data_IF_761590029292
#
_entry.id   IF_761590029292
#
_cell.length_a   1.000
_cell.length_b   1.000
_cell.length_c   1.000
_cell.angle_alpha   90.00
_cell.angle_beta   90.00
_cell.angle_gamma   90.00
#
_symmetry.space_group_name_H-M   'P 1'
#
loop_
_entity.id
_entity.type
_entity.pdbx_description
1 polymer ?
#
# COMPACT_ATOMS: atom_id res chain seq x y z
N UNK A 1 12.63 25.59 19.40
CA UNK A 1 11.91 24.63 18.22
C UNK A 1 12.67 25.73 17.04
N UNK A 2 13.65 24.64 15.98
CA UNK A 2 13.24 25.36 14.29
C UNK A 2 11.90 24.71 13.94
N UNK A 3 11.16 26.13 13.24
CA UNK A 3 10.04 26.12 12.72
C UNK A 3 10.27 25.19 11.25
N UNK A 4 9.54 24.06 11.18
CA UNK A 4 9.82 23.65 10.13
C UNK A 4 9.10 23.91 8.86
N UNK A 5 9.92 24.57 7.91
CA UNK A 5 9.65 24.95 6.48
C UNK A 5 8.77 24.43 5.97
N UNK A 6 8.33 23.10 5.56
CA UNK A 6 7.40 22.15 5.26
C UNK A 6 6.40 22.72 6.17
N UNK A 7 6.47 22.95 7.24
CA UNK A 7 4.93 23.02 7.71
C UNK A 7 4.31 24.27 7.41
N UNK A 8 5.45 25.55 7.84
CA UNK A 8 5.20 26.72 7.26
C UNK A 8 4.73 26.84 5.78
N UNK A 9 5.01 26.51 4.94
CA UNK A 9 5.09 26.55 3.79
C UNK A 9 3.50 26.20 3.41
N UNK A 10 2.82 24.95 3.73
CA UNK A 10 1.81 24.55 3.67
C UNK A 10 0.38 25.41 4.77
N UNK A 11 1.16 25.66 6.05
CA UNK A 11 0.13 26.62 6.48
C UNK A 11 -0.51 28.00 5.69
N UNK A 12 0.64 28.37 5.25
CA UNK A 12 0.27 29.29 4.50
C UNK A 12 -0.24 29.39 3.31
N UNK A 13 -1.09 28.38 3.07
CA UNK A 13 -2.23 27.88 1.75
C UNK A 13 -3.20 28.06 2.91
N UNK A 14 -3.12 27.17 3.83
CA UNK A 14 -3.99 26.67 4.80
C UNK A 14 -4.72 27.71 5.41
N UNK A 15 -4.41 28.63 5.71
CA UNK A 15 -4.86 30.14 6.11
C UNK A 15 -5.63 30.86 5.19
N UNK A 16 -5.15 30.91 4.09
CA UNK A 16 -5.51 31.30 2.94
C UNK A 16 -6.87 30.68 2.03
N UNK A 17 -7.47 29.64 3.18
CA UNK A 17 -8.62 28.57 2.36
C UNK A 17 -7.86 27.84 1.02
N UNK A 18 -6.23 27.46 0.42
CA UNK A 18 -6.59 26.60 -0.23
C UNK A 18 -6.29 25.38 0.52
N UNK A 19 -6.90 24.22 0.39
CA UNK A 19 -6.65 23.03 1.10
C UNK A 19 -6.53 21.96 0.11
N UNK A 20 -6.55 22.18 -0.87
CA UNK A 20 -6.18 21.66 -2.12
C UNK A 20 -4.36 20.77 -2.10
N UNK A 21 -4.41 19.43 -1.60
CA UNK A 21 -2.53 19.11 -1.52
C UNK A 21 -2.07 18.87 -2.80
N UNK A 22 -2.51 18.83 -4.16
CA UNK A 22 -2.11 18.62 -5.51
C UNK A 22 -1.71 20.36 -5.80
N UNK A 23 -2.27 20.99 -5.26
CA UNK A 23 -2.03 22.18 -5.30
C UNK A 23 -0.78 22.82 -4.58
N UNK A 24 -1.23 22.74 -3.75
CA UNK A 24 0.07 22.57 -2.97
C UNK A 24 1.43 22.44 -2.88
N UNK A 25 1.63 21.48 -3.70
CA UNK A 25 2.33 20.28 -3.85
C UNK A 25 3.18 21.18 -5.55
N UNK A 26 2.08 21.78 -6.33
CA UNK A 26 2.84 21.77 -7.65
C UNK A 26 3.05 23.17 -7.15
N UNK A 27 2.75 23.83 -6.09
CA UNK A 27 3.21 25.83 -5.66
C UNK A 27 5.12 25.48 -4.98
N UNK A 28 4.88 23.81 -4.25
CA UNK A 28 6.09 24.05 -3.79
C UNK A 28 7.00 23.53 -5.21
N UNK A 29 6.59 23.04 -5.94
CA UNK A 29 7.51 22.72 -7.55
C UNK A 29 7.97 24.35 -7.83
N UNK A 30 6.59 25.66 -7.89
CA UNK A 30 6.88 26.16 -8.74
C UNK A 30 7.91 27.26 -8.30
N UNK A 31 7.51 27.43 -6.29
CA UNK A 31 8.39 27.90 -5.83
C UNK A 31 10.43 27.87 -6.30
N UNK A 32 10.09 26.75 -5.99
CA UNK A 32 11.79 25.88 -6.20
C UNK A 32 12.74 26.37 -7.62
N UNK A 33 11.39 25.94 -8.58
CA UNK A 33 12.24 26.09 -9.82
C UNK A 33 12.60 27.73 -10.00
N UNK A 34 11.03 28.30 -9.48
CA UNK A 34 11.64 30.18 -9.53
C UNK A 34 12.69 30.58 -9.06
N UNK A 35 13.21 29.64 -7.78
CA UNK A 35 14.50 30.11 -6.76
C UNK A 35 15.76 29.54 -8.02
N UNK A 36 15.78 28.56 -8.41
CA UNK A 36 16.63 28.13 -9.28
C UNK A 36 17.29 29.00 -10.42
N UNK A 37 16.21 29.41 -11.22
CA UNK A 37 16.30 30.29 -12.30
C UNK A 37 16.85 31.37 -11.64
N UNK A 38 16.16 32.02 -10.80
CA UNK A 38 17.08 33.37 -10.29
C UNK A 38 18.42 32.75 -9.71
N UNK A 39 18.76 32.10 -9.06
CA UNK A 39 20.02 32.15 -8.34
C UNK A 39 21.15 31.69 -9.37
N UNK A 40 20.62 30.77 -10.66
CA UNK A 40 21.47 30.15 -11.91
C UNK A 40 21.61 31.73 -12.50
N UNK A 41 21.08 33.26 -12.56
CA UNK A 41 21.03 33.83 -13.26
C UNK A 41 21.65 34.91 -12.63
N UNK A 42 22.32 34.45 -11.37
CA UNK A 42 22.56 35.72 -10.45
C UNK A 42 22.03 36.55 -9.66
N UNK A 43 20.44 36.96 -9.88
CA UNK A 43 19.53 37.85 -9.50
C UNK A 43 19.06 37.53 -8.02
N UNK A 44 19.37 38.66 -7.23
CA UNK A 44 18.72 38.82 -6.29
C UNK A 44 17.73 39.69 -5.91
N UNK A 45 17.08 38.50 -4.96
CA UNK A 45 15.51 39.91 -4.75
C UNK A 45 15.60 40.31 -3.25
N UNK A 46 14.69 41.44 -3.13
CA UNK A 46 14.49 42.04 -1.96
C UNK A 46 13.11 42.19 -1.65
N UNK A 47 12.79 42.68 -0.47
CA UNK A 47 11.07 42.86 -0.32
C UNK A 47 10.84 44.47 -0.80
N UNK A 48 11.59 44.78 -1.76
CA UNK A 48 10.84 46.20 -2.61
C UNK A 48 9.44 45.39 -3.64
N UNK A 49 8.74 46.35 -3.73
CA UNK A 49 7.73 46.54 -4.71
C UNK A 49 8.18 46.13 -6.06
N UNK A 50 9.21 46.62 -6.74
CA UNK A 50 9.81 46.21 -8.22
C UNK A 50 10.30 45.26 -7.81
N UNK A 51 11.18 44.22 -7.07
CA UNK A 51 11.70 42.87 -6.71
C UNK A 51 10.94 41.79 -6.56
N UNK A 52 9.61 41.95 -6.15
CA UNK A 52 8.55 41.38 -5.90
C UNK A 52 7.68 41.34 -7.37
N UNK A 53 7.57 42.30 -7.91
CA UNK A 53 6.98 42.23 -9.51
C UNK A 53 7.57 41.23 -10.53
N UNK A 54 9.08 42.04 -10.17
CA UNK A 54 10.11 41.33 -10.92
C UNK A 54 10.14 39.60 -10.97
N UNK A 55 10.08 39.31 -9.42
CA UNK A 55 9.78 37.84 -9.06
C UNK A 55 8.46 37.51 -9.66
N UNK A 56 7.09 37.76 -9.53
CA UNK A 56 6.42 36.90 -9.69
C UNK A 56 6.16 36.86 -11.14
N UNK A 57 6.18 37.83 -12.17
CA UNK A 57 6.70 37.92 -13.54
C UNK A 57 7.74 36.42 -14.08
N UNK A 58 8.96 36.48 -13.14
CA UNK A 58 9.76 35.54 -13.63
C UNK A 58 9.05 34.44 -13.31
N UNK A 59 8.37 33.96 -12.04
CA UNK A 59 7.86 32.70 -11.78
C UNK A 59 6.23 32.61 -12.82
N UNK A 60 5.95 33.62 -13.22
CA UNK A 60 4.57 32.85 -14.50
C UNK A 60 5.55 32.68 -15.83
N UNK A 61 6.85 33.40 -16.25
CA UNK A 61 7.31 32.49 -17.35
C UNK A 61 7.56 31.23 -17.10
N UNK A 62 8.18 30.57 -15.99
CA UNK A 62 8.57 29.73 -15.28
C UNK A 62 7.48 28.68 -15.25
N UNK A 63 6.59 29.35 -15.19
CA UNK A 63 5.15 28.37 -14.85
C UNK A 63 4.61 28.01 -16.01
N UNK A 64 3.98 28.86 -17.01
CA UNK A 64 3.88 28.81 -18.61
C UNK A 64 5.15 27.70 -19.20
N UNK A 65 6.36 27.96 -18.83
CA UNK A 65 7.35 27.01 -19.43
C UNK A 65 7.25 25.24 -18.76
N UNK A 66 6.96 25.30 -17.81
CA UNK A 66 6.46 23.84 -17.03
C UNK A 66 5.08 23.45 -17.42
N UNK A 67 3.65 24.37 -18.19
CA UNK A 67 2.79 23.53 -18.78
C UNK A 67 1.95 23.96 -16.55
N UNK A 68 2.42 25.06 -16.40
CA UNK A 68 1.86 24.67 -14.42
C UNK A 68 0.22 25.56 -14.89
N UNK A 69 -0.48 25.06 -13.69
CA UNK A 69 -1.64 26.21 -13.57
C UNK A 69 -1.26 27.60 -13.43
N UNK A 70 -2.48 28.58 -13.16
CA UNK A 70 -2.45 29.99 -12.71
C UNK A 70 -1.98 29.72 -11.02
N UNK A 71 -0.92 30.72 -10.50
CA UNK A 71 -0.76 30.96 -9.34
C UNK A 71 -1.95 31.60 -8.31
N UNK A 72 -2.70 30.85 -7.28
CA UNK A 72 -4.47 31.53 -6.71
C UNK A 72 -3.59 32.83 -6.08
N UNK A 73 -2.48 32.81 -6.18
CA UNK A 73 -2.42 34.59 -5.02
C UNK A 73 -1.69 36.03 -5.53
N UNK A 74 -1.38 36.86 -4.96
CA UNK A 74 -0.96 37.58 -4.69
C UNK A 74 0.99 37.87 -5.00
N UNK A 75 1.65 38.90 -5.20
CA UNK A 75 2.57 39.41 -5.25
C UNK A 75 3.55 39.07 -3.82
N UNK A 76 2.82 39.45 -2.68
CA UNK A 76 3.19 39.47 -1.60
C UNK A 76 3.39 38.14 -0.91
N UNK A 77 2.36 36.91 -1.49
CA UNK A 77 2.29 35.91 -0.74
C UNK A 77 3.03 35.01 -1.97
N UNK A 78 2.94 35.20 -3.00
CA UNK A 78 4.70 35.15 -3.78
C UNK A 78 5.58 35.07 -3.01
N UNK A 79 6.43 36.28 -2.88
CA UNK A 79 7.44 36.32 -2.05
C UNK A 79 7.47 36.21 -0.77
N UNK A 80 7.02 35.68 -0.07
CA UNK A 80 6.80 34.85 1.15
C UNK A 80 6.71 33.45 1.18
N UNK A 81 6.37 33.05 0.29
CA UNK A 81 6.63 31.23 -0.39
C UNK A 81 8.71 31.35 -0.68
N UNK A 82 8.70 32.11 -1.74
CA UNK A 82 9.81 32.49 -2.67
C UNK A 82 10.89 32.08 -1.51
N UNK A 83 10.62 33.06 -0.16
CA UNK A 83 12.20 33.31 0.90
C UNK A 83 11.80 31.99 1.46
N UNK A 84 10.99 30.64 1.40
CA UNK A 84 11.22 29.68 2.17
C UNK A 84 11.97 28.82 1.10
N UNK A 85 11.99 28.61 -0.17
CA UNK A 85 12.22 28.07 -1.16
C UNK A 85 13.65 27.00 -1.07
N UNK A 86 14.74 28.27 -0.20
CA UNK A 86 15.86 27.03 -0.07
C UNK A 86 16.26 25.94 0.46
N UNK A 87 15.25 26.40 1.58
CA UNK A 87 15.19 25.22 3.03
C UNK A 87 13.86 24.42 2.58
N UNK A 88 13.04 24.75 1.41
CA UNK A 88 11.63 23.45 1.37
C UNK A 88 12.50 22.01 1.17
N UNK A 89 12.28 21.07 1.96
CA UNK A 89 12.36 19.85 1.45
C UNK A 89 10.93 19.00 0.97
N UNK A 90 10.89 19.11 -0.99
CA UNK A 90 9.59 18.19 -1.68
C UNK A 90 9.06 17.19 -1.15
N UNK A 91 10.45 16.25 -1.15
CA UNK A 91 9.58 15.12 -0.66
C UNK A 91 9.32 15.19 0.51
N UNK A 92 9.93 15.41 1.52
CA UNK A 92 9.74 15.55 2.71
C UNK A 92 8.07 15.87 2.58
N UNK A 93 7.52 17.38 1.97
CA UNK A 93 6.47 18.28 2.10
C UNK A 93 5.60 16.97 1.07
N UNK A 94 5.72 16.22 0.20
CA UNK A 94 4.75 15.12 0.01
C UNK A 94 4.62 14.20 0.56
N UNK A 95 5.32 13.67 1.87
CA UNK A 95 5.37 12.74 2.98
C UNK A 95 4.10 13.35 3.95
N UNK A 96 4.59 14.96 4.19
CA UNK A 96 4.13 15.34 5.37
C UNK A 96 2.30 16.09 4.86
N UNK A 97 2.25 15.80 4.09
CA UNK A 97 0.57 16.06 3.10
C UNK A 97 -0.45 15.13 2.80
N UNK A 98 0.24 13.63 2.97
CA UNK A 98 -0.12 12.76 2.77
C UNK A 98 0.00 11.72 3.85
N UNK A 99 0.72 12.31 4.88
CA UNK A 99 0.66 11.18 6.50
C UNK A 99 -0.77 10.97 7.28
N UNK A 100 -1.01 10.21 7.71
CA UNK A 100 -2.18 9.38 8.31
C UNK A 100 -3.67 9.73 7.52
N UNK A 101 -3.55 10.35 6.40
CA UNK A 101 -4.58 10.40 5.74
C UNK A 101 -5.49 9.11 5.44
N UNK A 102 -6.58 9.00 5.92
CA UNK A 102 -7.61 7.58 5.39
C UNK A 102 -7.53 7.62 4.21
N UNK A 103 -7.69 8.57 3.32
CA UNK A 103 -8.29 8.30 1.81
C UNK A 103 -6.85 9.10 1.02
N UNK A 104 -6.61 8.21 -0.12
CA UNK A 104 -5.41 8.90 -1.19
C UNK A 104 -4.69 7.70 -0.95
N UNK A 105 -3.51 8.21 -1.01
CA UNK A 105 -1.96 7.30 -1.06
C UNK A 105 -1.73 6.59 0.23
N UNK A 106 -1.47 5.35 0.12
CA UNK A 106 -0.85 4.28 1.40
C UNK A 106 0.13 4.48 1.23
N UNK A 107 1.00 5.45 2.18
CA UNK A 107 2.04 5.28 2.38
C UNK A 107 3.02 4.57 3.39
N UNK A 108 3.77 3.80 2.44
CA UNK A 108 4.95 2.85 3.41
C UNK A 108 5.33 3.70 4.91
N UNK A 109 5.53 2.81 5.88
CA UNK A 109 6.38 3.67 7.57
C UNK A 109 7.65 3.51 7.10
N UNK A 110 8.34 4.35 7.98
CA UNK A 110 9.82 4.29 7.57
C UNK A 110 10.29 3.23 7.94
N UNK A 111 10.08 2.34 8.52
CA UNK A 111 10.62 1.05 9.25
C UNK A 111 10.59 0.08 7.85
N UNK A 112 9.44 0.01 7.34
CA UNK A 112 8.86 -0.51 6.23
C UNK A 112 9.82 -0.16 5.02
N UNK A 113 10.43 0.59 4.52
CA UNK A 113 11.24 1.37 3.79
C UNK A 113 13.02 0.90 4.52
N UNK A 114 13.19 1.12 5.59
CA UNK A 114 14.86 0.44 6.48
C UNK A 114 14.51 -0.93 5.72
N UNK A 115 14.07 -1.81 6.09
CA UNK A 115 14.08 -3.08 5.76
C UNK A 115 14.15 -3.09 4.32
N UNK A 116 13.23 -2.56 3.31
CA UNK A 116 13.60 -2.41 1.73
C UNK A 116 14.88 -1.54 1.58
N UNK A 117 15.26 -0.80 2.26
CA UNK A 117 16.53 -0.65 2.16
C UNK A 117 17.76 -1.88 2.27
N UNK A 118 17.92 -2.23 2.97
CA UNK A 118 18.47 -3.43 3.29
C UNK A 118 18.55 -4.73 2.07
N UNK A 119 17.59 -4.92 1.04
CA UNK A 119 17.29 -5.39 -0.19
C UNK A 119 18.34 -4.98 -1.47
N UNK A 120 18.70 -3.44 -0.98
CA UNK A 120 19.21 -2.67 -1.88
C UNK A 120 20.99 -3.29 -1.28
N UNK A 121 21.48 -4.27 -1.77
CA UNK A 121 22.62 -4.55 -1.89
C UNK A 121 23.74 -4.31 -2.55
N UNK A 122 25.19 -4.67 -2.23
CA UNK A 122 26.10 -4.17 -3.42
C UNK A 122 25.88 -5.33 -4.81
N UNK A 123 25.43 -6.07 -4.72
CA UNK A 123 24.65 -6.56 -6.12
C UNK A 123 24.04 -6.10 -6.82
N UNK A 124 23.58 -4.93 -6.79
CA UNK A 124 22.26 -4.58 -6.85
C UNK A 124 22.64 -3.15 -7.73
N UNK A 125 22.38 -2.95 -9.25
CA UNK A 125 22.80 -1.70 -9.52
C UNK A 125 22.26 -0.80 -10.57
N UNK A 126 21.04 -1.58 -10.69
CA UNK A 126 20.00 -0.73 -11.08
C UNK A 126 18.56 -0.99 -10.37
N UNK A 127 17.72 0.22 -9.52
CA UNK A 127 16.89 0.03 -8.59
C UNK A 127 15.26 0.63 -9.50
N UNK A 128 14.43 0.15 -9.77
CA UNK A 128 13.45 0.58 -9.94
C UNK A 128 12.40 0.99 -9.07
N UNK A 129 11.83 1.98 -8.57
CA UNK A 129 10.90 2.78 -7.47
C UNK A 129 9.43 2.63 -8.17
N UNK A 130 8.59 2.30 -8.45
CA UNK A 130 7.47 1.96 -9.31
C UNK A 130 6.45 2.86 -8.60
N UNK A 131 6.12 3.29 -7.66
CA UNK A 131 5.27 4.19 -7.32
C UNK A 131 5.90 4.99 -6.13
N UNK A 132 6.80 5.96 -6.82
CA UNK A 132 7.84 6.38 -5.56
C UNK A 132 6.89 7.39 -4.62
N UNK A 133 6.62 7.83 -4.66
CA UNK A 133 5.47 8.65 -3.71
C UNK A 133 4.82 7.70 -2.25
N UNK A 134 5.06 6.95 -2.94
CA UNK A 134 4.51 5.72 -2.15
C UNK A 134 5.79 5.72 -0.77
N UNK A 135 7.05 6.08 -0.97
CA UNK A 135 7.86 5.73 -0.42
C UNK A 135 8.74 7.00 0.21
N UNK A 136 8.35 7.96 0.14
CA UNK A 136 8.58 9.28 0.01
C UNK A 136 8.96 9.86 1.08
N UNK A 137 8.86 9.52 2.81
CA UNK A 137 9.21 9.64 3.99
C UNK A 137 10.91 8.90 3.82
N UNK A 138 11.25 7.62 3.38
CA UNK A 138 12.32 7.28 3.29
C UNK A 138 13.27 7.22 1.84
N UNK A 139 12.46 7.90 0.81
CA UNK A 139 13.10 7.89 -1.00
C UNK A 139 14.19 8.33 -0.65
N UNK A 140 14.80 9.78 -0.27
CA UNK A 140 15.61 10.45 -0.10
C UNK A 140 17.22 9.82 0.54
N UNK A 141 16.77 9.38 1.55
CA UNK A 141 17.79 8.72 2.34
C UNK A 141 18.17 7.73 1.89
N UNK A 142 17.45 6.75 0.97
CA UNK A 142 17.39 5.68 0.59
C UNK A 142 18.32 6.08 -0.63
N UNK A 143 18.36 6.97 -1.59
CA UNK A 143 19.26 7.35 -2.40
C UNK A 143 20.52 7.97 -2.33
N UNK A 144 20.24 8.36 -1.34
CA UNK A 144 21.82 9.54 -0.69
C UNK A 144 22.94 8.24 0.09
N UNK A 145 22.05 7.53 0.45
CA UNK A 145 22.83 6.16 0.96
C UNK A 145 23.56 5.05 0.59
N UNK A 146 22.85 5.05 -1.45
CA UNK A 146 23.34 4.27 -2.17
C UNK A 146 23.77 5.23 -3.75
N UNK A 147 24.96 6.12 -3.56
CA UNK A 147 24.93 6.85 -4.49
C UNK A 147 25.47 6.42 -6.13
N UNK A 148 26.53 4.97 -5.19
CA UNK A 148 26.93 4.17 -6.39
C UNK A 148 25.61 3.66 -7.48
N UNK A 149 24.47 3.49 -7.11
CA UNK A 149 23.55 2.72 -7.81
C UNK A 149 22.40 3.81 -8.44
N UNK A 150 21.98 2.95 -9.83
CA UNK A 150 21.34 3.94 -10.70
C UNK A 150 19.37 4.04 -10.07
N UNK A 151 18.93 4.63 -9.89
CA UNK A 151 17.75 4.84 -9.61
C UNK A 151 17.13 5.30 -10.29
N UNK A 152 15.77 4.53 -11.32
CA UNK A 152 14.17 5.30 -11.56
C UNK A 152 13.19 5.36 -10.87
N UNK A 153 12.72 6.43 -10.48
CA UNK A 153 11.59 6.96 -9.81
C UNK A 153 10.20 6.85 -10.85
N UNK A 154 9.22 5.93 -10.51
CA UNK A 154 7.95 6.06 -11.69
C UNK A 154 6.84 6.89 -10.41
N UNK A 155 6.13 7.07 -11.15
CA UNK A 155 4.75 7.44 -10.26
C UNK A 155 3.38 8.08 -12.19
N UNK A 156 2.38 7.39 -11.91
CA UNK A 156 1.48 8.37 -12.96
C UNK A 156 0.77 9.56 -12.35
N UNK A 157 1.07 9.87 -11.21
CA UNK A 157 0.73 11.47 -11.22
C UNK A 157 1.29 12.43 -11.01
N UNK A 158 1.17 13.22 -12.41
CA UNK A 158 1.72 13.93 -13.16
C UNK A 158 2.43 15.33 -11.90
N UNK A 159 1.38 15.99 -10.62
CA UNK A 159 2.27 16.73 -9.54
C UNK A 159 3.44 16.22 -9.53
N UNK A 160 3.01 14.70 -8.70
CA UNK A 160 4.24 14.27 -8.13
C UNK A 160 5.39 13.80 -9.15
N UNK A 161 5.50 13.77 -10.63
CA UNK A 161 6.49 13.69 -11.22
C UNK A 161 6.97 14.72 -11.22
N UNK A 162 6.48 16.13 -11.42
CA UNK A 162 7.48 17.08 -11.88
C UNK A 162 7.81 17.54 -10.37
N UNK A 163 7.12 16.74 -9.09
CA UNK A 163 7.62 17.10 -7.76
C UNK A 163 9.02 16.43 -7.72
N UNK A 164 9.10 14.82 -7.78
CA UNK A 164 10.31 14.10 -7.94
C UNK A 164 11.47 15.08 -9.08
N UNK A 165 10.88 14.80 -9.86
CA UNK A 165 11.76 15.43 -11.33
C UNK A 165 12.69 16.99 -10.43
N UNK A 166 11.73 17.57 -10.36
CA UNK A 166 12.56 19.01 -8.93
C UNK A 166 13.21 18.66 -8.26
N UNK A 167 13.02 18.18 -7.24
CA UNK A 167 13.47 17.34 -5.93
C UNK A 167 15.02 16.35 -6.40
N UNK A 168 14.75 15.77 -7.49
CA UNK A 168 16.44 15.06 -7.59
C UNK A 168 16.84 15.32 -9.03
N UNK A 169 16.70 16.44 -9.16
CA UNK A 169 17.18 17.39 -10.56
C UNK A 169 18.96 17.02 -10.26
N UNK A 170 19.51 17.54 -9.46
CA UNK A 170 21.07 17.23 -9.58
C UNK A 170 21.77 16.34 -9.19
N UNK A 171 20.51 15.19 -9.16
CA UNK A 171 21.04 13.86 -8.65
C UNK A 171 21.38 13.01 -10.04
N UNK A 172 22.80 13.20 -10.30
CA UNK A 172 22.87 12.13 -12.03
C UNK A 172 22.57 10.57 -11.94
N UNK A 173 22.25 10.09 -10.43
CA UNK A 173 21.88 8.65 -10.78
C UNK A 173 21.05 8.65 -10.62
N UNK A 174 19.65 9.48 -10.26
CA UNK A 174 18.16 9.32 -10.42
C UNK A 174 17.91 10.26 -11.75
N UNK A 175 16.67 9.30 -12.43
CA UNK A 175 15.71 9.19 -13.35
C UNK A 175 14.51 9.21 -12.79
N UNK A 176 13.55 9.87 -13.66
CA UNK A 176 12.12 10.22 -13.08
C UNK A 176 11.28 10.16 -14.54
N UNK A 177 10.08 9.26 -14.18
CA UNK A 177 9.41 8.58 -15.24
C UNK A 177 7.84 8.86 -14.71
N UNK A 178 7.06 9.60 -15.66
CA UNK A 178 5.88 9.59 -15.69
C UNK A 178 5.10 8.05 -16.40
N UNK A 179 4.64 7.00 -15.59
CA UNK A 179 3.90 6.05 -16.04
C UNK A 179 3.02 5.60 -15.02
N UNK A 180 2.14 4.63 -15.84
CA UNK A 180 1.44 3.81 -14.45
C UNK A 180 1.57 2.51 -14.91
N UNK A 181 2.11 2.06 -13.96
CA UNK A 181 2.31 0.45 -13.71
C UNK A 181 1.03 -0.57 -13.90
N UNK A 182 0.05 -0.12 -14.24
CA UNK A 182 -1.33 -0.18 -14.15
C UNK A 182 -1.69 -0.42 -15.99
N UNK A 183 -1.00 0.36 -16.74
CA UNK A 183 -0.97 0.35 -18.10
C UNK A 183 0.32 -0.01 -18.82
N UNK A 184 0.37 -0.73 -20.42
CA UNK A 184 1.22 -1.48 -20.80
C UNK A 184 2.49 -0.39 -20.41
N UNK A 185 4.06 -0.84 -19.89
CA UNK A 185 4.80 -0.40 -19.48
C UNK A 185 5.76 0.00 -20.70
N UNK A 186 6.12 0.75 -21.52
CA UNK A 186 6.88 1.53 -22.29
C UNK A 186 8.11 2.00 -22.45
N UNK A 187 8.96 1.15 -20.95
CA UNK A 187 9.95 1.30 -20.97
C UNK A 187 10.81 0.49 -21.30
N UNK A 188 12.09 0.77 -21.94
CA UNK A 188 13.18 -0.47 -22.76
C UNK A 188 13.78 -0.96 -21.75
N UNK A 189 13.98 -0.04 -20.51
CA UNK A 189 15.28 -0.63 -19.27
C UNK A 189 14.82 -1.76 -18.60
N UNK A 190 15.76 -2.47 -18.08
CA UNK A 190 15.48 -3.84 -17.09
C UNK A 190 16.74 -3.34 -15.86
N UNK A 191 15.63 -4.25 -14.68
CA UNK A 191 16.27 -3.75 -13.82
C UNK A 191 16.68 -4.66 -13.12
N UNK A 192 17.81 -4.92 -11.47
CA UNK A 192 18.44 -5.90 -11.29
C UNK A 192 17.10 -5.48 -9.93
N UNK A 193 16.82 -4.62 -9.31
CA UNK A 193 15.63 -4.64 -8.44
C UNK A 193 14.81 -3.61 -9.01
N UNK A 194 13.17 -4.22 -8.99
CA UNK A 194 11.87 -3.45 -8.71
C UNK A 194 11.34 -3.47 -6.95
N UNK A 195 11.20 -2.47 -6.70
CA UNK A 195 10.84 -2.18 -5.37
C UNK A 195 8.90 -1.76 -6.06
N UNK A 196 7.98 -2.24 -5.42
CA UNK A 196 6.91 -2.10 -5.82
C UNK A 196 5.73 -2.03 -4.52
N UNK A 197 4.96 -1.29 -4.67
CA UNK A 197 3.64 -0.99 -3.13
C UNK A 197 2.44 -0.86 -3.97
N UNK A 198 2.04 -2.27 -4.89
CA UNK A 198 0.67 -1.72 -5.89
C UNK A 198 -0.53 -1.19 -4.89
N UNK A 199 -1.49 -0.15 -5.74
CA UNK A 199 -2.85 -0.13 -4.78
C UNK A 199 -3.36 -1.41 -4.73
N UNK A 200 -3.85 -1.13 -3.09
CA UNK A 200 -4.49 -3.03 -2.67
C UNK A 200 -6.01 -2.61 -3.03
N UNK A 201 -6.67 -3.87 -4.09
CA UNK A 201 -7.95 -4.24 -3.47
C UNK A 201 -8.93 -3.13 -4.70
N UNK A 202 -7.71 -2.87 -5.50
CA UNK A 202 -8.46 -1.62 -6.73
C UNK A 202 -9.04 -2.67 -7.89
N UNK A 203 -9.72 -2.89 -8.72
CA UNK A 203 -10.03 -3.19 -10.31
C UNK A 203 -10.29 -2.57 -11.27
N UNK A 204 -9.63 -2.43 -12.14
CA UNK A 204 -9.20 -1.39 -13.54
C UNK A 204 -10.63 -2.45 -14.64
N UNK A 205 -11.08 -1.45 -15.40
CA UNK A 205 -11.37 -1.96 -16.77
C UNK A 205 -10.71 -1.78 -17.74
N UNK A 206 -10.63 -2.65 -18.73
CA UNK A 206 -9.80 -3.10 -20.19
C UNK A 206 -9.60 -1.71 -20.28
N UNK A 207 -10.19 -0.68 -21.04
CA UNK A 207 -10.31 1.10 -21.37
C UNK A 207 -9.24 1.33 -20.88
N UNK A 208 -9.03 1.32 -18.79
CA UNK A 208 -8.00 1.58 -17.85
C UNK A 208 -6.23 1.50 -17.97
N UNK A 209 -6.44 0.22 -18.90
CA UNK A 209 -5.43 -0.74 -18.90
C UNK A 209 -4.39 -0.43 -20.18
N UNK A 210 -5.12 -0.16 -21.21
CA UNK A 210 -4.19 -0.16 -22.15
C UNK A 210 -3.86 -1.66 -23.15
N UNK A 211 -4.29 -2.36 -22.64
CA UNK A 211 -4.32 -3.99 -23.02
C UNK A 211 -4.45 -4.84 -22.10
N UNK A 212 -5.11 -6.31 -22.36
CA UNK A 212 -5.79 -6.72 -22.28
C UNK A 212 -4.71 -7.47 -21.18
N UNK A 213 -4.44 -7.63 -19.64
CA UNK A 213 -4.23 -8.65 -18.53
C UNK A 213 -4.82 -9.80 -18.44
N UNK A 214 -4.10 -10.68 -17.14
CA UNK A 214 -4.37 -11.64 -17.01
C UNK A 214 -5.66 -11.74 -16.54
N UNK A 215 -5.77 -10.41 -15.29
CA UNK A 215 -6.66 -10.29 -14.25
C UNK A 215 -7.28 -8.74 -14.26
N UNK A 216 -8.35 -8.29 -14.04
CA UNK A 216 -8.57 -6.70 -13.73
C UNK A 216 -8.59 -6.27 -12.44
N UNK A 217 -7.52 -6.88 -11.53
CA UNK A 217 -7.42 -6.79 -10.12
C UNK A 217 -5.45 -5.83 -10.21
N UNK A 218 -5.44 -4.82 -9.47
CA UNK A 218 -4.68 -3.82 -9.35
C UNK A 218 -3.17 -3.92 -9.10
N UNK A 219 -3.15 -5.18 -8.67
CA UNK A 219 -1.36 -5.81 -7.86
C UNK A 219 -1.08 -7.17 -8.72
N UNK A 220 -2.47 -7.90 -9.26
CA UNK A 220 -1.64 -8.93 -10.20
C UNK A 220 -1.55 -8.13 -11.18
N UNK A 221 -2.19 -6.46 -12.02
CA UNK A 221 -1.75 -6.15 -13.21
C UNK A 221 -0.65 -5.91 -13.09
N UNK A 222 0.00 -4.90 -11.84
CA UNK A 222 0.86 -4.27 -11.65
C UNK A 222 2.50 -5.28 -11.77
N UNK A 223 2.17 -6.70 -11.07
CA UNK A 223 2.87 -7.28 -11.12
C UNK A 223 3.51 -8.41 -12.55
N UNK A 224 2.42 -8.15 -13.08
CA UNK A 224 2.11 -8.88 -14.65
C UNK A 224 2.90 -8.00 -15.46
N UNK A 225 3.29 -6.76 -15.39
CA UNK A 225 3.70 -5.66 -16.06
C UNK A 225 5.33 -5.51 -15.66
N UNK A 226 5.25 -5.48 -14.14
CA UNK A 226 6.66 -4.74 -13.99
C UNK A 226 8.01 -6.25 -13.90
N UNK A 227 7.45 -7.26 -13.83
CA UNK A 227 7.78 -8.87 -14.16
C UNK A 227 9.16 -8.74 -15.25
N UNK A 228 8.37 -8.30 -16.34
CA UNK A 228 8.68 -8.12 -17.56
C UNK A 228 10.44 -7.18 -17.26
N UNK A 229 9.94 -6.29 -17.16
CA UNK A 229 11.55 -5.42 -16.80
C UNK A 229 12.50 -5.43 -15.65
N UNK A 230 12.55 -6.84 -15.30
CA UNK A 230 13.73 -7.52 -14.46
C UNK A 230 14.36 -7.69 -15.33
N UNK A 231 15.88 -7.69 -14.83
CA UNK A 231 17.11 -8.46 -15.80
C UNK A 231 16.90 -9.74 -15.39
N UNK A 232 17.65 -11.01 -16.25
CA UNK A 232 17.57 -12.26 -15.98
C UNK A 232 17.91 -12.66 -14.33
N UNK A 233 18.88 -12.07 -14.01
CA UNK A 233 19.43 -12.42 -12.35
C UNK A 233 18.70 -11.34 -11.45
N UNK A 234 17.74 -10.19 -12.13
CA UNK A 234 17.06 -9.68 -10.99
C UNK A 234 15.75 -9.87 -10.54
N UNK A 235 15.11 -9.22 -9.93
CA UNK A 235 13.79 -9.36 -8.81
C UNK A 235 12.97 -8.48 -9.08
N UNK A 236 11.88 -8.94 -8.56
CA UNK A 236 11.05 -7.63 -8.35
C UNK A 236 10.39 -8.13 -6.72
N UNK A 237 10.51 -7.12 -5.61
CA UNK A 237 9.72 -7.28 -4.94
C UNK A 237 8.79 -5.99 -4.32
N UNK A 238 7.57 -6.58 -4.25
CA UNK A 238 6.47 -6.39 -4.02
C UNK A 238 5.70 -6.44 -2.60
N UNK A 239 4.84 -5.83 -2.50
CA UNK A 239 4.05 -5.56 -1.36
C UNK A 239 2.22 -5.96 -1.93
N UNK A 240 1.98 -6.98 -1.29
CA UNK A 240 0.19 -7.85 -2.24
C UNK A 240 0.01 -7.82 -1.17
N UNK A 241 -1.31 -7.94 -1.33
CA UNK A 241 -2.70 -8.16 -0.31
C UNK A 241 -2.84 -9.60 0.07
N UNK A 242 -3.67 -10.22 1.02
CA UNK A 242 -3.49 -11.33 1.27
C UNK A 242 -4.51 -12.04 0.14
N UNK A 243 -5.16 -11.28 -0.70
CA UNK A 243 -6.33 -11.55 -1.50
C UNK A 243 -5.44 -12.60 -2.51
N UNK A 244 -4.54 -12.21 -2.84
CA UNK A 244 -3.39 -12.68 -4.21
C UNK A 244 -3.10 -14.08 -4.05
N UNK A 245 -2.88 -14.44 -2.16
CA UNK A 245 -2.57 -15.66 -2.00
C UNK A 245 -3.26 -16.74 -2.32
N UNK A 246 -5.11 -16.60 -2.35
CA UNK A 246 -5.93 -17.63 -1.95
C UNK A 246 -6.69 -17.72 -2.97
N UNK A 247 -7.10 -16.46 -3.84
CA UNK A 247 -8.38 -15.64 -4.42
C UNK A 247 -8.52 -17.18 -5.34
N UNK A 248 -9.87 -17.64 -5.87
CA UNK A 248 -9.95 -18.38 -6.69
C UNK A 248 -9.80 -17.58 -8.60
N UNK A 249 -10.52 -18.46 -9.08
CA UNK A 249 -10.52 -17.62 -11.02
C UNK A 249 -9.34 -17.11 -11.28
N UNK A 250 -9.73 -15.87 -12.10
CA UNK A 250 -8.26 -15.34 -12.72
C UNK A 250 -7.32 -15.32 -11.92
N UNK A 251 -7.61 -15.10 -10.57
CA UNK A 251 -6.16 -14.68 -9.29
C UNK A 251 -5.70 -16.16 -9.38
N UNK A 252 -6.39 -17.16 -9.34
CA UNK A 252 -5.43 -18.59 -9.04
C UNK A 252 -4.66 -18.77 -10.64
N UNK A 253 -4.98 -18.46 -11.72
CA UNK A 253 -4.98 -18.56 -13.17
C UNK A 253 -3.56 -17.45 -13.12
N UNK A 254 -3.33 -16.67 -12.93
CA UNK A 254 -1.98 -15.73 -12.73
C UNK A 254 -1.33 -16.27 -11.98
N UNK A 255 -1.60 -16.81 -10.12
CA UNK A 255 -0.71 -17.65 -9.97
C UNK A 255 -0.36 -18.91 -10.28
N UNK A 256 -0.71 -19.57 -11.14
CA UNK A 256 -0.20 -20.57 -11.99
C UNK A 256 0.70 -19.88 -13.09
N UNK A 257 0.15 -19.61 -13.38
CA UNK A 257 1.29 -18.88 -14.57
C UNK A 257 2.55 -17.92 -14.21
N UNK A 258 2.48 -17.39 -12.66
CA UNK A 258 3.69 -17.51 -12.39
C UNK A 258 4.64 -18.31 -12.23
N UNK A 259 4.23 -18.97 -11.49
CA UNK A 259 5.01 -20.80 -11.32
C UNK A 259 5.34 -21.64 -12.55
N UNK A 260 4.84 -20.84 -13.73
CA UNK A 260 4.90 -21.46 -14.84
C UNK A 260 5.89 -20.90 -15.58
N UNK A 261 6.13 -19.55 -15.16
CA UNK A 261 7.24 -18.77 -16.46
C UNK A 261 7.69 -18.08 -15.53
N UNK A 262 7.82 -17.80 -14.17
CA UNK A 262 8.88 -17.16 -13.25
C UNK A 262 9.25 -17.74 -12.14
N UNK A 263 10.07 -17.44 -11.30
CA UNK A 263 10.12 -17.96 -9.79
C UNK A 263 9.74 -17.30 -9.03
N UNK A 264 8.94 -17.96 -8.31
CA UNK A 264 8.60 -17.15 -6.84
C UNK A 264 9.59 -16.97 -5.77
N UNK A 265 10.39 -16.57 -5.49
CA UNK A 265 11.62 -16.89 -4.31
C UNK A 265 11.23 -16.73 -3.26
N UNK A 266 10.46 -16.19 -3.01
CA UNK A 266 9.75 -15.91 -1.08
C UNK A 266 8.30 -15.35 -1.11
N UNK A 267 7.78 -15.61 0.12
CA UNK A 267 6.64 -14.85 0.60
C UNK A 267 6.92 -14.43 1.76
N UNK A 268 6.78 -13.46 2.49
CA UNK A 268 6.52 -13.51 3.94
C UNK A 268 5.33 -12.73 4.28
N UNK A 269 4.61 -13.24 5.60
CA UNK A 269 3.30 -12.41 5.56
C UNK A 269 4.22 -10.75 6.73
N UNK A 270 3.64 -10.17 6.47
CA UNK A 270 3.61 -8.39 7.16
C UNK A 270 2.90 -8.31 8.29
N UNK A 271 3.50 -7.66 9.04
CA UNK A 271 2.91 -7.03 10.33
C UNK A 271 1.28 -6.74 10.46
N UNK A 272 0.79 -7.21 10.44
CA UNK A 272 -1.27 -7.10 11.01
C UNK A 272 -1.23 -5.49 11.47
N UNK A 273 -2.17 -4.03 10.17
CA UNK A 273 -1.90 -3.08 10.68
C UNK A 273 -0.24 -2.22 10.06
N UNK A 274 0.18 -2.77 9.33
CA UNK A 274 1.23 -2.47 8.94
C UNK A 274 1.37 -0.47 8.02
N UNK A 275 0.27 -0.90 7.47
CA UNK A 275 -0.47 0.16 6.20
C UNK A 275 -0.88 1.06 7.13
N UNK A 276 -1.51 1.51 8.60
CA UNK A 276 -2.45 1.62 9.25
C UNK A 276 -1.83 3.60 9.66
N UNK A 277 -2.64 4.61 9.16
CA UNK A 277 -4.26 4.21 9.39
C UNK A 277 -4.91 4.53 7.46
N UNK A 278 -3.98 4.28 6.62
CA UNK A 278 -4.56 3.89 4.94
C UNK A 278 -5.56 2.68 5.24
N UNK A 279 -4.89 1.76 5.45
CA UNK A 279 -5.13 0.37 5.17
C UNK A 279 -5.66 -0.54 6.35
N UNK A 280 -6.20 -1.64 6.70
CA UNK A 280 -6.12 -2.68 7.54
C UNK A 280 -6.26 -3.76 6.27
N UNK A 281 -5.81 -4.21 5.29
CA UNK A 281 -5.12 -4.84 4.72
C UNK A 281 -4.55 -6.06 5.01
N UNK A 282 -4.64 -7.30 5.43
CA UNK A 282 -3.18 -8.13 5.52
C UNK A 282 -2.62 -8.10 4.29
N UNK A 283 -1.33 -7.90 4.38
CA UNK A 283 -0.28 -8.00 3.15
C UNK A 283 0.92 -8.95 3.14
N UNK A 284 1.17 -8.95 2.28
CA UNK A 284 2.66 -9.90 2.22
C UNK A 284 3.73 -9.44 1.39
N UNK A 285 5.12 -9.55 1.77
CA UNK A 285 6.00 -8.96 1.13
C UNK A 285 6.62 -10.21 0.09
N UNK A 286 6.60 -10.28 -1.18
CA UNK A 286 6.60 -11.28 -2.23
C UNK A 286 7.89 -11.17 -3.37
N UNK A 287 9.01 -11.52 -3.56
CA UNK A 287 9.83 -11.70 -4.60
C UNK A 287 9.45 -12.83 -5.24
N UNK A 288 9.74 -12.02 -6.16
CA UNK A 288 9.50 -12.75 -8.04
C UNK A 288 10.96 -12.64 -8.88
N UNK A 289 11.67 -13.41 -9.42
CA UNK A 289 12.25 -13.86 -10.36
C UNK A 289 12.23 -14.40 -11.69
N UNK A 290 13.05 -14.07 -12.97
CA UNK A 290 12.98 -14.64 -14.05
C UNK A 290 13.19 -15.95 -13.76
N UNK A 291 14.78 -15.97 -13.39
CA UNK A 291 15.54 -17.30 -13.14
C UNK A 291 14.78 -18.20 -12.51
N UNK A 292 14.10 -19.44 -12.55
CA UNK A 292 13.65 -20.34 -11.54
C UNK A 292 14.46 -20.94 -10.64
N UNK A 293 13.67 -21.05 -9.41
CA UNK A 293 15.04 -21.90 -8.37
C UNK A 293 14.12 -22.96 -8.19
N UNK A 294 14.91 -24.09 -7.61
CA UNK A 294 14.40 -24.95 -7.28
C UNK A 294 14.11 -25.37 -5.77
N UNK A 295 14.01 -23.86 -4.68
CA UNK A 295 13.09 -23.72 -3.77
C UNK A 295 12.53 -22.47 -3.67
N UNK A 296 11.34 -22.00 -2.63
CA UNK A 296 10.61 -21.01 -2.22
C UNK A 296 11.60 -20.83 -0.74
N UNK A 297 11.04 -19.54 -0.27
CA UNK A 297 10.98 -19.46 0.83
C UNK A 297 9.97 -18.52 1.48
N UNK A 298 9.35 -19.37 2.47
CA UNK A 298 8.25 -18.59 3.27
C UNK A 298 8.48 -18.19 4.45
N UNK A 299 7.62 -16.96 4.79
CA UNK A 299 8.04 -16.69 6.43
C UNK A 299 7.07 -15.80 6.80
N UNK A 300 7.53 -15.11 8.05
CA UNK A 300 6.76 -14.20 8.73
C UNK A 300 7.94 -12.98 9.40
N UNK A 301 7.36 -11.95 8.79
CA UNK A 301 8.22 -10.11 8.94
C UNK A 301 6.89 -9.90 10.49
N UNK A 302 7.63 -9.63 11.82
CA UNK A 302 7.11 -8.50 13.07
C UNK A 302 8.03 -7.76 13.41
N UNK A 303 6.96 -6.71 13.56
CA UNK A 303 7.91 -5.75 14.04
C UNK A 303 7.88 -5.45 15.25
N UNK A 304 9.05 -5.26 16.11
CA UNK A 304 9.66 -5.10 17.14
C UNK A 304 10.07 -3.40 17.08
N UNK A 305 9.64 -2.63 17.94
CA UNK A 305 10.58 -1.11 18.50
C UNK A 305 10.70 -0.46 17.06
N UNK A 306 9.64 -0.73 16.54
CA UNK A 306 9.83 0.15 14.80
C UNK A 306 11.24 -0.18 13.71
N UNK A 307 11.25 -1.61 13.86
CA UNK A 307 11.95 -2.13 13.04
C UNK A 307 11.27 -3.55 12.42
N UNK A 308 11.79 -4.00 11.74
CA UNK A 308 10.64 -5.19 10.89
C UNK A 308 12.19 -6.57 11.33
N UNK A 309 11.59 -7.47 11.33
CA UNK A 309 12.62 -8.76 11.67
C UNK A 309 11.90 -9.80 11.05
N UNK A 310 12.64 -10.96 10.16
CA UNK A 310 12.26 -11.96 9.73
C UNK A 310 12.16 -12.38 11.13
N UNK A 311 11.36 -13.89 11.29
CA UNK A 311 10.87 -14.44 12.96
C UNK A 311 10.83 -15.52 12.58
N UNK A 312 9.69 -16.14 11.96
CA UNK A 312 9.95 -17.69 11.02
C UNK A 312 9.89 -17.79 9.38
N UNK A 313 11.06 -19.10 9.37
CA UNK A 313 11.14 -19.13 8.03
C UNK A 313 11.54 -20.49 8.04
N UNK A 314 10.88 -21.01 6.74
CA UNK A 314 10.54 -22.52 6.27
C UNK A 314 11.17 -22.67 4.64
N UNK A 315 12.21 -23.30 4.25
CA UNK A 315 12.44 -23.31 2.73
C UNK A 315 11.43 -24.80 2.20
N UNK A 316 11.03 -24.71 1.50
CA UNK A 316 10.75 -25.81 0.84
C UNK A 316 10.95 -26.28 -0.45
N UNK A 317 11.10 -26.95 -1.65
CA UNK A 317 11.00 -26.95 -2.90
C UNK A 317 9.69 -26.71 -3.60
N UNK A 318 10.20 -26.08 -5.04
CA UNK A 318 9.50 -25.41 -5.93
C UNK A 318 8.32 -26.17 -6.36
N UNK A 319 8.85 -27.21 -6.42
CA UNK A 319 7.51 -28.36 -7.04
C UNK A 319 6.71 -29.19 -6.11
N UNK A 320 7.37 -28.99 -4.66
CA UNK A 320 6.29 -29.52 -3.45
C UNK A 320 5.35 -28.05 -3.37
N UNK A 321 5.86 -26.92 -3.29
CA UNK A 321 4.88 -25.60 -3.54
C UNK A 321 3.74 -25.48 -4.07
N UNK A 322 4.48 -25.84 -5.19
CA UNK A 322 3.44 -26.20 -6.93
C UNK A 322 2.12 -27.05 -6.45
N UNK A 323 2.15 -27.81 -5.53
CA UNK A 323 0.95 -28.65 -5.75
C UNK A 323 -0.18 -27.79 -4.64
N UNK A 324 -0.08 -26.92 -3.96
CA UNK A 324 -0.78 -25.78 -3.17
C UNK A 324 -1.42 -24.58 -4.18
N UNK A 325 -2.46 -25.07 -4.31
CA UNK A 325 -3.49 -23.62 -5.00
C UNK A 325 -3.53 -22.27 -4.15
N UNK A 326 -2.82 -22.18 -2.84
CA UNK A 326 -2.78 -21.57 -2.12
C UNK A 326 -1.41 -20.60 -1.34
N UNK A 327 -0.75 -19.72 -1.52
CA UNK A 327 0.47 -19.16 -1.23
C UNK A 327 0.01 -18.54 0.41
N UNK A 328 -1.09 -18.41 0.86
CA UNK A 328 -1.02 -18.23 2.40
C UNK A 328 0.04 -19.05 3.34
N UNK A 329 0.87 -18.05 3.89
CA UNK A 329 2.47 -18.45 4.69
C UNK A 329 1.76 -19.43 5.81
N UNK A 330 0.42 -18.73 6.34
CA UNK A 330 0.32 -19.65 7.59
C UNK A 330 -0.35 -21.22 7.40
N UNK A 331 -0.63 -21.54 6.22
CA UNK A 331 -0.84 -22.90 6.27
C UNK A 331 0.64 -23.58 6.48
N UNK A 332 1.72 -22.94 5.99
CA UNK A 332 3.19 -23.64 6.04
C UNK A 332 3.31 -23.71 7.02
N UNK A 333 3.39 -22.21 7.70
CA UNK A 333 4.38 -22.38 9.23
C UNK A 333 3.37 -23.00 9.99
N UNK A 334 2.13 -23.07 9.95
CA UNK A 334 1.53 -23.96 10.82
C UNK A 334 2.06 -25.97 10.69
N UNK A 335 2.96 -26.06 9.69
CA UNK A 335 3.77 -27.22 10.15
C UNK A 335 3.99 -28.04 11.23
N UNK A 336 4.36 -26.90 11.96
CA UNK A 336 4.85 -27.11 13.23
C UNK A 336 3.80 -27.37 14.08
N UNK A 337 2.64 -27.12 14.02
CA UNK A 337 1.40 -27.12 14.79
C UNK A 337 0.91 -28.24 14.59
N UNK A 338 1.38 -29.43 16.16
CA UNK A 338 0.82 -31.13 16.17
C UNK A 338 -0.50 -30.97 16.04
N UNK A 339 -1.45 -30.19 16.26
CA UNK A 339 -3.31 -30.33 15.68
C UNK A 339 -2.92 -30.36 14.33
N UNK A 340 -2.60 -29.78 13.80
CA UNK A 340 -3.15 -29.08 12.31
C UNK A 340 -2.10 -30.55 11.33
N UNK A 341 -0.96 -30.99 12.03
CA UNK A 341 -0.58 -32.18 11.62
C UNK A 341 -1.25 -33.22 11.77
N UNK A 342 -1.79 -33.29 13.25
CA UNK A 342 -3.17 -34.91 13.25
C UNK A 342 -4.42 -34.53 11.96
N UNK A 343 -4.98 -33.27 12.05
CA UNK A 343 -5.56 -32.76 11.27
C UNK A 343 -5.30 -33.16 10.07
N UNK A 344 -4.03 -33.16 9.30
CA UNK A 344 -3.67 -33.48 7.98
C UNK A 344 -3.45 -34.78 8.04
N UNK A 345 -2.47 -35.62 8.63
CA UNK A 345 -2.04 -37.23 8.81
C UNK A 345 -3.43 -37.58 8.97
N UNK A 346 -4.71 -37.52 9.92
CA UNK A 346 -5.99 -38.41 9.56
C UNK A 346 -6.66 -38.52 8.47
N UNK A 347 -6.67 -40.34 8.70
CA UNK A 347 -7.31 -41.41 7.98
C UNK A 347 -8.62 -40.47 7.23
N UNK A 348 -9.66 -39.63 8.06
CA UNK A 348 -10.76 -39.42 7.99
C UNK A 348 -11.08 -38.38 6.59
N UNK A 349 -11.76 -38.71 5.50
CA UNK A 349 -12.25 -38.30 4.48
C UNK A 349 -12.52 -36.79 4.79
N UNK A 350 -12.08 -36.01 4.17
CA UNK A 350 -12.16 -34.13 4.35
C UNK A 350 -13.20 -33.52 3.33
N UNK A 351 -14.18 -32.95 3.82
CA UNK A 351 -14.40 -31.83 3.01
C UNK A 351 -14.40 -30.80 3.21
N UNK A 352 -15.24 -30.06 1.95
CA UNK A 352 -14.92 -28.77 2.25
C UNK A 352 -16.12 -28.33 3.45
N UNK A 353 -15.67 -27.49 4.07
CA UNK A 353 -17.05 -26.55 4.89
C UNK A 353 -18.17 -26.18 4.23
N UNK A 354 -17.57 -25.65 3.30
CA UNK A 354 -19.05 -25.04 2.18
C UNK A 354 -19.66 -26.26 1.57
N UNK A 355 -19.19 -27.30 1.42
CA UNK A 355 -20.08 -28.22 0.99
C UNK A 355 -20.94 -29.05 1.95
N UNK A 356 -21.11 -28.88 3.09
CA UNK A 356 -21.40 -29.21 4.59
C UNK A 356 -22.31 -28.61 5.04
N UNK A 357 -22.06 -27.03 4.91
CA UNK A 357 -22.68 -25.66 5.84
C UNK A 357 -22.46 -24.68 4.76
N UNK A 358 -23.87 -23.59 5.10
CA UNK A 358 -23.98 -22.43 4.58
C UNK A 358 -23.09 -21.41 5.25
N UNK A 359 -22.25 -21.02 4.49
CA UNK A 359 -21.57 -19.79 5.55
C UNK A 359 -21.68 -18.55 4.87
N UNK A 360 -22.05 -17.56 5.94
CA UNK A 360 -22.66 -16.29 6.13
C UNK A 360 -21.64 -15.59 7.06
N UNK A 361 -21.55 -14.14 6.83
CA UNK A 361 -21.21 -13.15 7.58
C UNK A 361 -22.17 -12.48 8.51
N UNK A 362 -22.29 -11.95 9.54
CA UNK A 362 -23.38 -11.46 10.52
C UNK A 362 -23.88 -10.14 9.77
N UNK A 363 -24.76 -9.12 10.08
CA UNK A 363 -25.21 -8.14 9.80
C UNK A 363 -23.82 -7.21 10.67
N UNK A 364 -23.55 -6.06 9.82
CA UNK A 364 -23.18 -5.00 10.40
C UNK A 364 -24.34 -4.35 11.18
N UNK A 365 -24.31 -4.24 12.17
CA UNK A 365 -25.07 -3.21 13.27
C UNK A 365 -24.39 -1.90 13.36
N UNK A 366 -25.14 -0.68 13.29
CA UNK A 366 -24.57 -0.02 13.72
C UNK A 366 -25.46 1.00 15.54
N UNK A 367 -25.10 1.59 15.66
CA UNK A 367 -25.08 2.45 17.35
C UNK A 367 -26.43 2.55 17.19
N UNK A 368 -26.54 3.38 16.26
CA UNK A 368 -28.20 3.88 15.63
C UNK A 368 -29.23 2.51 15.43
N UNK A 369 -28.71 1.51 15.12
CA UNK A 369 -30.16 0.47 14.82
C UNK A 369 -30.04 -0.48 16.16
N UNK A 370 -29.50 0.07 16.88
CA UNK A 370 -29.28 -0.57 18.43
C UNK A 370 -30.43 0.14 19.15
N UNK A 371 -31.85 -0.55 19.24
CA UNK A 371 -32.91 0.11 20.23
C UNK A 371 -33.85 -1.67 20.48
N UNK A 372 -34.31 -1.10 21.47
CA UNK A 372 -35.49 -2.14 22.80
C UNK A 372 -36.39 -3.17 21.60
N UNK A 373 -36.02 -4.43 21.68
CA UNK A 373 -36.85 -5.22 20.11
C UNK A 373 -36.52 -6.57 20.66
N UNK A 374 -37.08 -7.56 19.32
CA UNK A 374 -37.45 -8.64 19.79
C UNK A 374 -36.39 -9.17 19.25
N UNK A 375 -35.66 -8.65 18.69
CA UNK A 375 -34.42 -9.72 17.92
C UNK A 375 -32.88 -9.04 18.59
N UNK A 376 -32.48 -10.01 19.27
CA UNK A 376 -31.64 -10.15 19.56
C UNK A 376 -29.99 -10.09 19.10
N UNK A 377 -29.13 -8.55 19.40
CA UNK A 377 -27.70 -8.77 18.79
C UNK A 377 -26.49 -9.40 19.26
N UNK A 378 -26.00 -10.64 18.51
CA UNK A 378 -24.41 -11.04 18.93
C UNK A 378 -23.82 -10.48 18.54
N UNK A 379 -22.71 -9.95 19.82
CA UNK A 379 -21.22 -9.51 19.70
C UNK A 379 -20.48 -10.48 19.68
N UNK A 380 -18.71 -9.95 19.81
CA UNK A 380 -17.87 -10.57 20.04
C UNK A 380 -17.74 -10.73 21.75
N UNK A 381 -18.81 -9.55 22.24
CA UNK A 381 -18.40 -9.38 23.31
C UNK A 381 -19.33 -10.58 24.17
N UNK A 382 -20.14 -11.31 23.58
CA UNK A 382 -21.25 -11.96 24.00
C UNK A 382 -20.45 -13.53 24.41
N UNK A 383 -19.77 -14.08 23.62
CA UNK A 383 -18.71 -15.09 23.41
C UNK A 383 -17.75 -15.26 24.24
N UNK A 384 -17.75 -15.88 25.29
CA UNK A 384 -16.73 -16.49 26.48
C UNK A 384 -16.64 -17.46 26.59
N UNK A 385 -15.20 -18.16 26.74
CA UNK A 385 -15.14 -19.45 26.95
C UNK A 385 -15.78 -20.72 25.66
N UNK A 386 -16.05 -20.40 24.96
CA UNK A 386 -16.70 -21.76 23.93
C UNK A 386 -18.06 -20.97 24.00
N UNK A 387 -18.67 -20.44 24.85
CA UNK A 387 -20.45 -20.14 25.01
C UNK A 387 -20.83 -18.97 24.48
N UNK A 388 -22.13 -18.57 24.18
CA UNK A 388 -22.69 -17.52 24.52
C UNK A 388 -23.30 -17.08 25.51
N UNK A 389 -22.89 -15.97 25.95
CA UNK A 389 -23.73 -15.05 26.99
C UNK A 389 -24.87 -14.29 26.63
N UNK A 390 -26.17 -14.79 27.08
CA UNK A 390 -27.00 -13.73 26.79
C UNK A 390 -27.55 -13.29 27.30
N UNK A 391 -26.87 -12.66 28.49
CA UNK A 391 -27.28 -11.77 29.23
C UNK A 391 -27.01 -10.13 28.59
N UNK A 392 -28.00 -9.45 28.90
CA UNK A 392 -27.08 -7.79 28.64
C UNK A 392 -27.04 -7.94 26.69
N UNK A 393 -27.38 -8.45 26.03
CA UNK A 393 -27.71 -8.33 24.56
C UNK A 393 -28.48 -7.23 24.31
N UNK A 394 -27.43 -6.98 23.63
CA UNK A 394 -28.37 -5.42 22.51
C UNK A 394 -29.33 -6.14 21.82
N UNK A 395 -30.34 -5.17 21.61
CA UNK A 395 -31.72 -5.77 20.65
C UNK A 395 -31.59 -4.56 19.73
N UNK A 396 -32.75 -5.10 18.98
CA UNK A 396 -33.04 -4.49 17.64
C UNK A 396 -34.76 -4.40 17.35
N UNK A 397 -35.62 -3.46 16.80
CA UNK A 397 -36.58 -3.76 16.10
C UNK A 397 -36.68 -3.57 14.56
N UNK A 398 -36.18 -5.11 14.18
CA UNK A 398 -35.67 -4.80 12.48
C UNK A 398 -36.89 -5.54 12.10
N UNK A 399 -37.79 -5.61 10.98
CA UNK A 399 -38.06 -6.72 10.25
C UNK A 399 -37.61 -8.09 9.95
N UNK A 400 -38.59 -9.28 10.23
CA UNK A 400 -37.83 -10.64 10.15
C UNK A 400 -37.33 -10.56 8.88
N UNK A 401 -37.73 -10.27 7.39
CA UNK A 401 -37.32 -10.31 6.27
C UNK A 401 -36.14 -9.63 5.89
N UNK A 402 -35.45 -9.09 6.67
CA UNK A 402 -34.21 -7.97 6.51
C UNK A 402 -33.21 -9.33 7.18
N UNK A 403 -33.42 -9.40 8.47
CA UNK A 403 -32.56 -10.27 9.39
C UNK A 403 -32.44 -11.93 8.71
N UNK A 404 -33.19 -12.59 8.45
CA UNK A 404 -33.77 -13.92 8.15
C UNK A 404 -32.19 -14.88 7.54
N UNK A 405 -31.86 -13.99 6.56
CA UNK A 405 -29.93 -14.73 6.35
C UNK A 405 -29.20 -14.42 6.91
N UNK A 406 -29.37 -13.85 8.30
CA UNK A 406 -28.20 -13.80 9.18
C UNK A 406 -29.09 -14.49 10.49
N UNK A 407 -30.09 -14.99 10.72
CA UNK A 407 -30.61 -15.43 11.88
C UNK A 407 -29.89 -16.94 12.35
N UNK A 408 -29.55 -17.13 13.35
CA UNK A 408 -29.04 -18.39 14.19
C UNK A 408 -29.87 -19.42 14.03
N UNK A 409 -29.17 -20.36 13.96
CA UNK A 409 -29.60 -21.92 14.69
C UNK A 409 -29.34 -22.62 15.26
N UNK A 410 -30.11 -23.12 15.82
CA UNK A 410 -29.40 -24.42 17.15
C UNK A 410 -28.21 -25.23 15.89
N UNK A 411 -27.03 -25.31 16.75
CA UNK A 411 -25.91 -25.75 15.86
C UNK A 411 -24.88 -25.24 15.42
N UNK A 412 -25.64 -24.12 14.91
CA UNK A 412 -24.97 -22.89 13.88
C UNK A 412 -23.09 -22.95 14.72
N UNK A 413 -22.04 -22.50 14.03
CA UNK A 413 -20.81 -22.15 14.46
C UNK A 413 -19.95 -21.32 14.22
N UNK A 414 -19.96 -20.65 15.37
CA UNK A 414 -19.63 -19.17 15.16
C UNK A 414 -18.24 -18.93 15.07
N UNK A 415 -17.53 -18.06 14.09
CA UNK A 415 -16.20 -17.59 14.32
C UNK A 415 -16.37 -16.22 14.32
N UNK A 416 -15.21 -15.64 15.06
CA UNK A 416 -14.83 -14.30 14.96
C UNK A 416 -14.00 -13.65 13.57
N UNK A 417 -14.87 -13.03 12.74
CA UNK A 417 -14.06 -12.76 11.76
C UNK A 417 -13.56 -11.46 12.11
N UNK A 418 -13.54 -10.50 13.13
CA UNK A 418 -12.77 -9.65 13.35
C UNK A 418 -12.49 -9.26 14.83
N UNK A 419 -12.09 -8.84 15.40
CA UNK A 419 -11.14 -8.87 16.76
C UNK A 419 -9.53 -9.52 17.01
N UNK A 420 -9.19 -9.04 18.20
CA UNK A 420 -7.38 -9.40 18.98
C UNK A 420 -7.53 -10.57 18.95
N UNK A 421 -8.98 -11.71 19.38
CA UNK A 421 -8.74 -12.86 20.13
C UNK A 421 -10.03 -13.56 19.08
N UNK A 422 -9.57 -14.92 18.58
CA UNK A 422 -10.28 -15.76 17.84
C UNK A 422 -11.28 -16.18 19.08
N UNK A 423 -12.10 -16.24 19.05
CA UNK A 423 -13.21 -16.78 19.52
C UNK A 423 -14.29 -18.00 18.80
N UNK A 424 -14.91 -19.30 19.49
CA UNK A 424 -15.32 -19.98 18.66
C UNK A 424 -16.52 -20.41 19.79
N UNK A 425 -17.73 -20.67 18.97
CA UNK A 425 -18.67 -20.80 20.02
C UNK A 425 -19.99 -21.44 19.29
N UNK A 426 -20.66 -22.80 19.49
CA UNK A 426 -21.60 -23.49 19.31
C UNK A 426 -22.98 -22.29 19.39
N UNK A 427 -23.43 -22.25 18.42
CA UNK A 427 -24.99 -21.58 19.25
C UNK A 427 -25.83 -22.44 19.28
N UNK A 428 -26.64 -22.52 20.57
CA UNK A 428 -27.21 -23.32 21.59
C UNK A 428 -28.70 -23.18 21.33
N UNK A 429 -29.47 -24.36 21.51
CA UNK A 429 -31.20 -24.24 21.26
C UNK A 429 -31.61 -22.64 21.70
N UNK A 430 -32.58 -22.24 21.73
CA UNK A 430 -33.05 -21.31 22.68
C UNK A 430 -34.34 -20.79 21.71
N UNK A 431 -34.80 -20.10 22.74
CA UNK A 431 -36.36 -19.44 22.15
C UNK A 431 -36.21 -17.92 21.31
N UNK A 432 -34.85 -17.52 21.48
CA UNK A 432 -34.62 -15.96 21.37
C UNK A 432 -33.63 -16.16 19.92
N UNK A 433 -34.75 -15.22 19.39
CA UNK A 433 -34.06 -14.84 17.61
C UNK A 433 -33.10 -13.92 17.37
N UNK A 434 -31.88 -14.60 17.38
CA UNK A 434 -30.74 -13.91 17.49
C UNK A 434 -29.98 -13.57 15.98
#
# INVERSE_FOLDING_TARGET
MKTNTNQVFWEMFYIRGFDDKQQVLSEAVRVVETHRYLRQNDIKISDSSQDKEYLFQAMKKISEENGMEHFPGDRDFFFDLYTLAESLNLVGLLSDLYKNERTGIVLAPDYLIAFLSEIVSDRVSSVMIAEAEKMAAGLQFLIDTNPEKKFTLMTDQYTIFLLLKTAFQEYQNVKVINQSIYRELLIADNFDLILSIPAFGGRLSIDETSKSFMTRETESIAIENLIRNINDSGRLVAVIPAKLTFASSQIKDFREWILENYSLDSIYSLPDGIFRPYTGIKTYLATFAKRRKGSIVLGSIEAEDYNLKVTQVIKMSTAEFGQYDDWRVGIFLCNDNEEIQRFKASGVKKVKLKSIADIFRGKSVLKNDVKPGEVFILNISNIEEGEILFDNMDTTNEEERKIKRYQLEDGDILLTCRGTVNKVAMFPETRRMV
#
